data_IF_270054117732
#
_entry.id   IF_270054117732
#
_cell.length_a   1.000
_cell.length_b   1.000
_cell.length_c   1.000
_cell.angle_alpha   90.00
_cell.angle_beta   90.00
_cell.angle_gamma   90.00
#
_symmetry.space_group_name_H-M   'P 1'
#
loop_
_entity.id
_entity.type
_entity.pdbx_description
1 polymer ?
#
# COMPACT_ATOMS: atom_id res chain seq x y z
N UNK A 1 34.06 37.69 3.53
CA UNK A 1 33.27 36.64 3.41
C UNK A 1 33.29 35.35 4.32
N UNK A 2 32.48 35.30 4.97
CA UNK A 2 31.83 34.20 5.80
C UNK A 2 31.67 33.36 5.17
N UNK A 3 31.58 32.35 5.07
CA UNK A 3 31.29 30.83 4.24
C UNK A 3 30.00 30.70 5.50
N UNK A 4 28.73 30.10 4.69
CA UNK A 4 27.44 29.99 5.65
C UNK A 4 27.93 28.71 5.61
N UNK A 5 27.30 28.06 6.40
CA UNK A 5 27.19 26.44 6.90
C UNK A 5 26.49 25.61 5.83
N UNK A 6 26.93 24.85 5.35
CA UNK A 6 26.35 23.69 4.45
C UNK A 6 25.54 22.46 5.37
N UNK A 7 24.48 22.76 5.38
CA UNK A 7 23.41 21.94 6.02
C UNK A 7 23.60 20.61 5.74
N UNK A 8 24.97 19.93 5.82
CA UNK A 8 24.51 17.70 5.44
C UNK A 8 22.67 17.45 6.37
N UNK A 9 21.63 18.05 6.08
CA UNK A 9 20.77 17.11 6.08
C UNK A 9 21.08 15.74 6.05
N UNK A 10 21.67 14.58 7.22
CA UNK A 10 21.67 13.48 7.11
C UNK A 10 20.17 12.71 6.08
N UNK A 11 19.99 12.21 5.16
CA UNK A 11 18.71 11.87 5.06
C UNK A 11 18.58 10.47 6.04
N UNK A 12 17.51 10.85 6.93
CA UNK A 12 17.73 9.69 7.45
C UNK A 12 17.07 8.14 6.98
N UNK A 13 18.03 7.08 6.82
CA UNK A 13 17.82 5.64 6.30
C UNK A 13 16.39 5.34 6.79
N UNK A 14 15.07 5.09 5.86
CA UNK A 14 13.89 4.57 6.69
C UNK A 14 14.35 3.10 7.03
N UNK A 15 13.48 2.49 7.86
CA UNK A 15 13.83 1.19 8.55
C UNK A 15 13.05 0.28 7.83
N UNK A 16 13.70 -0.38 7.44
CA UNK A 16 13.24 -1.95 6.83
C UNK A 16 12.27 -2.77 7.71
N UNK A 17 10.71 -2.53 7.62
CA UNK A 17 10.08 -3.25 8.40
C UNK A 17 9.33 -4.40 7.56
N UNK A 18 9.74 -5.88 7.64
CA UNK A 18 9.31 -6.60 6.66
C UNK A 18 7.63 -7.34 6.74
N UNK A 19 6.50 -7.35 6.22
CA UNK A 19 5.96 -8.23 6.37
C UNK A 19 6.15 -9.99 6.66
N UNK A 20 5.11 -10.39 7.36
CA UNK A 20 5.13 -11.98 7.84
C UNK A 20 4.39 -12.42 7.21
N UNK A 21 4.63 -13.85 6.68
CA UNK A 21 3.87 -14.64 6.36
C UNK A 21 2.66 -15.21 7.21
N UNK A 22 1.42 -15.46 7.17
CA UNK A 22 0.12 -15.92 7.91
C UNK A 22 -0.33 -17.14 7.37
N UNK A 23 0.33 -18.23 8.59
CA UNK A 23 -0.85 -19.43 7.96
C UNK A 23 -2.10 -19.42 8.05
N UNK A 24 -2.59 -20.68 6.72
CA UNK A 24 -4.25 -20.17 6.52
C UNK A 24 -4.35 -20.39 4.65
N UNK A 25 -5.47 -20.62 4.54
CA UNK A 25 -5.69 -20.94 3.43
C UNK A 25 -5.84 -19.86 2.31
N UNK A 26 -5.75 -18.31 2.45
CA UNK A 26 -5.77 -17.34 2.25
C UNK A 26 -4.14 -17.15 2.54
N UNK A 27 -3.06 -16.97 1.50
CA UNK A 27 -1.55 -16.74 1.28
C UNK A 27 -1.46 -15.11 1.43
N UNK A 28 -1.17 -14.55 2.98
CA UNK A 28 -1.29 -13.54 3.36
C UNK A 28 0.36 -13.31 3.81
N UNK A 29 0.81 -11.65 4.02
CA UNK A 29 2.05 -11.28 4.99
C UNK A 29 1.54 -10.14 5.15
N UNK A 30 1.46 -10.29 6.98
CA UNK A 30 1.24 -8.91 7.54
C UNK A 30 2.17 -8.03 8.02
N UNK A 31 1.55 -6.60 8.10
CA UNK A 31 2.56 -6.15 9.07
C UNK A 31 2.18 -6.18 10.62
N UNK A 32 2.99 -7.17 11.89
CA UNK A 32 3.32 -7.43 12.66
C UNK A 32 3.32 -6.82 13.22
N UNK A 33 3.90 -6.04 13.15
CA UNK A 33 4.73 -4.84 14.33
C UNK A 33 3.13 -3.00 14.68
N UNK A 34 2.60 -3.20 13.34
CA UNK A 34 1.71 -2.66 12.83
C UNK A 34 0.31 -3.12 14.03
N UNK A 35 -0.11 -4.32 13.65
CA UNK A 35 -1.15 -5.17 13.85
C UNK A 35 -0.29 -4.89 15.39
N UNK A 36 0.49 -5.36 16.09
CA UNK A 36 0.93 -5.57 17.61
C UNK A 36 0.82 -4.08 18.32
N UNK A 37 1.42 -3.28 17.74
CA UNK A 37 1.10 -1.87 18.39
C UNK A 37 0.01 -0.78 18.17
N UNK A 38 -0.48 -0.85 17.13
CA UNK A 38 -1.79 -0.09 16.83
C UNK A 38 -2.83 -0.90 17.08
N UNK A 39 -2.79 -2.08 16.74
CA UNK A 39 -4.22 -2.34 16.68
C UNK A 39 -5.18 -2.57 15.39
N UNK A 40 -4.50 -2.25 14.50
CA UNK A 40 -4.87 -2.70 13.81
C UNK A 40 -5.01 -3.62 12.32
N UNK A 41 -5.21 -4.03 11.25
CA UNK A 41 -5.47 -5.04 9.96
C UNK A 41 -4.39 -4.46 9.06
N UNK A 42 -3.31 -5.19 9.30
CA UNK A 42 -2.41 -4.12 7.91
C UNK A 42 -1.59 -5.35 7.50
N UNK A 43 -1.61 -5.46 5.93
CA UNK A 43 -0.72 -6.45 5.05
C UNK A 43 -0.44 -6.60 3.99
N UNK A 44 -0.94 -7.40 3.40
CA UNK A 44 -0.95 -7.63 1.92
C UNK A 44 -0.90 -9.20 1.20
N UNK A 45 -1.73 -9.76 0.56
CA UNK A 45 -2.46 -11.03 -0.02
C UNK A 45 -0.91 -11.27 -0.92
N UNK A 46 -0.78 -12.60 -0.66
CA UNK A 46 0.87 -12.96 -1.84
C UNK A 46 -0.29 -13.95 -2.80
N UNK A 47 1.18 -15.14 -3.90
CA UNK A 47 0.41 -15.80 -4.88
C UNK A 47 0.07 -16.55 -4.27
N UNK A 48 0.67 -17.49 -3.46
CA UNK A 48 -0.25 -19.21 -2.98
C UNK A 48 0.55 -20.19 -3.96
N UNK A 49 -0.05 -21.04 -3.34
CA UNK A 49 0.63 -22.40 -3.68
C UNK A 49 -0.63 -23.37 -4.97
N UNK A 50 -1.59 -22.45 -5.20
CA UNK A 50 -2.17 -22.95 -6.10
C UNK A 50 -1.87 -22.77 -7.12
N UNK A 51 -3.05 -24.06 -7.95
CA UNK A 51 -2.79 -24.18 -9.49
C UNK A 51 -3.49 -22.95 -10.50
N UNK A 52 -2.55 -23.12 -11.39
CA UNK A 52 -2.68 -22.12 -12.40
C UNK A 52 -2.09 -19.91 -12.23
N UNK A 53 -3.08 -19.56 -11.81
CA UNK A 53 -2.50 -18.14 -11.40
C UNK A 53 -2.41 -17.97 -9.49
N UNK A 54 -2.50 -19.40 -9.09
CA UNK A 54 -2.32 -18.88 -7.60
C UNK A 54 -3.89 -18.16 -6.94
N UNK A 55 -3.52 -17.46 -6.37
CA UNK A 55 -4.80 -16.67 -5.61
C UNK A 55 -4.86 -14.98 -6.01
N UNK A 56 -4.98 -14.90 -7.61
CA UNK A 56 -4.97 -13.55 -7.79
C UNK A 56 -6.89 -13.11 -7.32
N UNK A 57 -6.21 -12.02 -7.08
CA UNK A 57 -7.71 -11.18 -6.46
C UNK A 57 -8.03 -9.92 -8.17
N UNK A 58 -7.13 -9.75 -8.83
CA UNK A 58 -7.19 -8.54 -10.01
C UNK A 58 -8.67 -9.04 -10.88
N UNK A 59 -9.45 -7.95 -10.34
CA UNK A 59 -10.83 -8.10 -11.28
C UNK A 59 -10.26 -7.74 -12.81
N UNK A 60 -9.88 -6.99 -13.16
CA UNK A 60 -9.54 -6.87 -14.74
C UNK A 60 -8.41 -7.72 -14.94
N UNK A 61 -7.81 -8.72 -15.03
CA UNK A 61 -6.88 -9.82 -15.03
C UNK A 61 -7.76 -10.83 -16.14
N UNK A 62 -7.01 -11.30 -16.92
CA UNK A 62 -7.58 -12.53 -17.70
C UNK A 62 -8.35 -13.89 -16.85
N UNK A 63 -8.19 -13.73 -15.65
CA UNK A 63 -8.89 -14.51 -14.71
C UNK A 63 -10.55 -14.68 -14.98
N UNK A 64 -10.80 -16.24 -14.76
CA UNK A 64 -12.13 -16.01 -14.73
C UNK A 64 -13.23 -15.59 -13.66
N UNK A 65 -13.65 -14.26 -13.65
CA UNK A 65 -14.38 -13.88 -12.68
C UNK A 65 -15.20 -14.20 -11.96
N UNK A 66 -15.87 -15.23 -11.73
CA UNK A 66 -16.20 -16.75 -10.81
C UNK A 66 -15.20 -17.08 -9.98
N UNK A 67 -13.93 -17.01 -10.51
CA UNK A 67 -12.70 -17.56 -9.88
C UNK A 67 -12.69 -16.64 -8.73
N UNK A 68 -12.47 -15.74 -9.65
CA UNK A 68 -11.65 -14.05 -8.80
C UNK A 68 -12.50 -13.58 -7.85
N UNK A 69 -14.13 -13.75 -7.67
CA UNK A 69 -14.77 -13.18 -6.85
C UNK A 69 -14.90 -14.75 -5.66
N UNK A 70 -14.34 -16.10 -6.03
CA UNK A 70 -14.60 -16.86 -4.75
C UNK A 70 -13.35 -16.49 -4.19
N UNK A 71 -12.22 -16.55 -5.16
CA UNK A 71 -11.50 -16.10 -4.04
C UNK A 71 -11.19 -14.82 -3.44
N UNK A 72 -11.84 -13.72 -3.67
CA UNK A 72 -12.11 -12.47 -2.70
C UNK A 72 -13.25 -12.64 -1.58
N UNK A 73 -14.59 -13.73 -1.53
CA UNK A 73 -15.38 -14.40 -0.50
C UNK A 73 -13.85 -14.84 0.59
N UNK A 74 -13.20 -15.76 0.05
CA UNK A 74 -12.50 -16.46 1.08
C UNK A 74 -11.62 -15.06 1.66
N UNK A 75 -10.72 -14.36 1.01
CA UNK A 75 -10.35 -13.52 1.72
C UNK A 75 -11.18 -12.46 2.48
N UNK A 76 -12.34 -12.29 2.46
CA UNK A 76 -13.09 -11.36 3.17
C UNK A 76 -13.45 -12.24 4.63
N UNK A 77 -13.67 -13.63 4.68
CA UNK A 77 -14.07 -14.51 5.60
C UNK A 77 -12.56 -14.58 6.07
N UNK A 78 -11.29 -14.62 5.97
CA UNK A 78 -10.38 -14.14 6.66
C UNK A 78 -9.58 -13.27 7.14
N UNK A 79 -10.84 -12.10 7.45
CA UNK A 79 -10.70 -10.96 7.85
C UNK A 79 -11.87 -10.63 8.54
N UNK A 80 -12.24 -10.94 9.98
CA UNK A 80 -13.36 -11.28 11.10
C UNK A 80 -12.50 -9.24 11.26
N UNK A 81 -14.04 -9.11 11.74
CA UNK A 81 -14.21 -7.33 12.24
C UNK A 81 -14.21 -6.45 11.51
N UNK A 82 -14.73 -6.78 10.15
CA UNK A 82 -15.11 -5.84 9.13
C UNK A 82 -16.22 -5.84 8.25
N UNK A 83 -17.05 -5.45 8.53
CA UNK A 83 -18.75 -5.34 7.58
C UNK A 83 -18.47 -5.05 6.26
N UNK A 84 -17.39 -3.61 6.06
CA UNK A 84 -17.21 -3.24 4.61
C UNK A 84 -15.99 -3.49 4.39
N UNK A 85 -16.00 -3.72 3.02
CA UNK A 85 -14.51 -3.39 2.14
C UNK A 85 -14.55 -2.97 0.92
N UNK A 86 -13.81 -1.98 0.48
CA UNK A 86 -13.47 -0.67 -0.60
C UNK A 86 -12.66 -1.06 -1.11
N UNK A 87 -12.91 -1.18 -2.15
CA UNK A 87 -12.00 -1.05 -3.56
C UNK A 87 -11.96 -0.25 -4.81
N UNK A 88 -11.18 0.53 -5.43
CA UNK A 88 -10.88 1.31 -6.36
C UNK A 88 -10.80 0.90 -7.64
N UNK A 89 -11.27 1.13 -8.44
CA UNK A 89 -10.93 1.13 -10.56
C UNK A 89 -9.92 1.86 -10.20
N UNK A 90 -8.52 1.35 -10.03
CA UNK A 90 -7.27 1.94 -9.94
C UNK A 90 -6.87 2.49 -11.42
N UNK A 91 -6.39 3.51 -11.55
CA UNK A 91 -5.95 4.54 -12.60
C UNK A 91 -4.77 5.24 -13.06
N UNK A 92 -4.02 4.59 -11.82
CA UNK A 92 -2.30 5.46 -11.46
C UNK A 92 -2.44 6.91 -11.23
N UNK A 93 -3.61 7.27 -10.77
CA UNK A 93 -4.21 9.18 -10.55
C UNK A 93 -3.19 9.09 -9.49
N UNK A 94 -4.20 10.34 -8.92
CA UNK A 94 -3.67 11.00 -7.31
C UNK A 94 -5.82 10.61 -6.53
N UNK A 95 -6.17 10.09 -7.08
CA UNK A 95 -7.73 10.29 -6.26
C UNK A 95 -7.58 9.17 -5.43
N UNK A 96 -7.88 10.10 -4.10
CA UNK A 96 -8.23 9.19 -2.74
C UNK A 96 -9.17 9.99 -2.00
N UNK A 97 -9.95 8.51 -1.27
CA UNK A 97 -11.57 8.99 -1.20
C UNK A 97 -11.98 8.77 0.28
N UNK A 98 -12.27 9.42 1.31
CA UNK A 98 -13.06 9.37 2.94
C UNK A 98 -13.80 8.91 2.68
N UNK A 99 -14.11 7.75 3.72
CA UNK A 99 -15.54 7.21 3.93
C UNK A 99 -15.51 6.86 5.10
N UNK A 100 -16.89 7.62 5.40
CA UNK A 100 -17.90 7.60 6.59
C UNK A 100 -18.28 6.09 7.20
N UNK A 101 -18.40 5.64 5.79
CA UNK A 101 -19.34 4.39 5.98
C UNK A 101 -18.94 3.28 4.62
N UNK A 102 -18.90 1.84 5.15
CA UNK A 102 -19.09 1.04 4.32
C UNK A 102 -19.64 -0.10 4.14
N UNK A 103 -20.69 -0.87 3.80
CA UNK A 103 -21.15 -2.13 4.16
C UNK A 103 -20.82 -3.37 2.88
N UNK A 104 -20.53 -4.16 3.19
CA UNK A 104 -20.63 -5.48 2.23
C UNK A 104 -19.39 -5.22 1.14
N UNK A 105 -19.76 -5.01 0.44
CA UNK A 105 -18.69 -4.65 -0.76
C UNK A 105 -18.71 -3.12 -1.79
N UNK A 106 -17.99 -2.26 -1.42
CA UNK A 106 -18.00 -0.85 -2.04
C UNK A 106 -16.59 -0.97 -3.08
N UNK A 107 -17.21 -0.86 -4.41
CA UNK A 107 -16.30 -0.17 -5.75
C UNK A 107 -16.24 0.89 -6.10
N UNK A 108 -15.20 1.62 -6.61
CA UNK A 108 -15.24 3.00 -7.05
C UNK A 108 -14.47 3.17 -7.98
N UNK A 109 -15.13 4.44 -9.29
CA UNK A 109 -14.21 4.42 -10.02
C UNK A 109 -12.96 5.44 -10.30
N UNK A 110 -12.17 5.42 -10.90
CA UNK A 110 -10.95 6.30 -10.68
C UNK A 110 -10.22 6.67 -9.32
N UNK A 111 -10.30 5.93 -8.60
CA UNK A 111 -9.63 6.18 -7.39
C UNK A 111 -8.27 5.13 -7.04
N UNK A 112 -7.16 5.51 -6.41
CA UNK A 112 -5.85 4.87 -5.78
C UNK A 112 -5.88 5.03 -4.89
N UNK A 113 -7.00 5.56 -3.68
CA UNK A 113 -6.79 5.73 -2.61
C UNK A 113 -7.61 5.61 -1.41
N UNK A 114 -7.83 5.65 -0.50
CA UNK A 114 -9.20 5.42 0.65
C UNK A 114 -8.36 5.69 1.73
N UNK A 115 -9.25 6.31 2.66
CA UNK A 115 -9.01 6.90 3.79
C UNK A 115 -10.45 6.67 4.87
N UNK A 116 -10.63 6.47 5.87
CA UNK A 116 -10.99 6.26 7.18
C UNK A 116 -10.89 6.53 8.42
N UNK A 117 -11.88 6.66 9.53
CA UNK A 117 -11.53 6.71 11.05
C UNK A 117 -12.84 5.74 11.57
N UNK A 118 -13.46 5.18 10.30
CA UNK A 118 -14.66 4.37 10.95
C UNK A 118 -14.06 2.73 11.12
N UNK A 119 -14.10 2.32 12.28
CA UNK A 119 -14.10 1.12 12.40
C UNK A 119 -15.11 -0.13 11.27
N UNK A 120 -14.30 -1.52 11.45
CA UNK A 120 -15.39 -1.82 10.43
C UNK A 120 -15.31 -2.18 8.98
N UNK A 121 -14.52 -0.80 8.62
CA UNK A 121 -14.04 -0.67 7.01
C UNK A 121 -12.72 -1.44 6.62
N UNK A 122 -12.92 -1.95 5.61
CA UNK A 122 -11.13 -2.60 5.47
C UNK A 122 -11.10 -1.59 3.77
N UNK A 123 -9.70 -1.24 3.89
CA UNK A 123 -9.10 -0.13 2.69
C UNK A 123 -8.55 -1.43 1.63
N UNK A 124 -8.43 -1.50 0.89
CA UNK A 124 -8.16 -2.30 -0.05
C UNK A 124 -7.57 -1.99 -1.39
N UNK A 125 -6.47 -2.45 -1.95
CA UNK A 125 -5.69 -1.85 -3.23
C UNK A 125 -4.88 -2.73 -3.87
N UNK A 126 -5.29 -3.00 -5.06
CA UNK A 126 -4.78 -3.91 -6.22
C UNK A 126 -3.35 -3.31 -6.53
N UNK A 127 -2.11 -4.71 -6.87
CA UNK A 127 -1.02 -4.40 -6.67
C UNK A 127 -0.66 -5.30 -7.54
N UNK A 128 0.83 -4.93 -8.58
CA UNK A 128 1.64 -6.05 -8.82
C UNK A 128 2.76 -5.24 -9.32
N UNK A 129 3.76 -4.54 -8.50
CA UNK A 129 4.83 -4.11 -8.17
C UNK A 129 4.66 -2.04 -7.85
N UNK A 130 3.43 -1.71 -7.81
CA UNK A 130 3.24 -0.54 -7.34
C UNK A 130 3.32 -0.38 -5.67
N UNK A 131 3.70 0.60 -5.30
CA UNK A 131 3.93 0.42 -3.67
C UNK A 131 2.48 0.67 -3.34
N UNK A 132 2.54 0.18 -2.42
CA UNK A 132 1.37 0.40 -1.04
C UNK A 132 1.65 0.71 -0.21
N UNK A 133 1.07 2.06 -0.53
CA UNK A 133 1.49 3.32 0.76
C UNK A 133 0.24 3.26 1.89
N UNK A 134 0.81 2.62 3.09
CA UNK A 134 0.08 2.51 4.64
C UNK A 134 0.43 3.95 5.34
N UNK A 135 -0.75 4.61 5.60
CA UNK A 135 -0.62 5.90 6.66
C UNK A 135 -1.55 5.06 7.73
N UNK A 136 -0.94 6.01 8.70
CA UNK A 136 -1.84 5.44 10.26
C UNK A 136 -1.84 7.19 11.23
N UNK A 137 -2.72 7.72 11.46
CA UNK A 137 -2.74 8.31 13.25
C UNK A 137 -2.70 7.73 14.07
N UNK A 138 -2.34 7.08 14.89
CA UNK A 138 -2.24 5.66 16.09
C UNK A 138 -3.66 6.68 17.27
N UNK A 139 -3.11 8.20 17.37
CA UNK A 139 -4.22 8.98 18.37
C UNK A 139 -5.24 9.53 17.89
N UNK A 140 -5.88 9.73 16.33
CA UNK A 140 -6.88 9.89 15.81
C UNK A 140 -7.34 8.73 15.72
N UNK A 141 -6.82 7.19 15.38
CA UNK A 141 -7.47 6.45 15.24
C UNK A 141 -7.72 6.52 13.44
N UNK A 142 -7.11 7.40 12.60
CA UNK A 142 -7.44 7.41 10.86
C UNK A 142 -6.19 7.05 10.52
N UNK A 143 -6.53 5.74 9.35
CA UNK A 143 -6.01 5.28 8.49
C UNK A 143 -6.11 5.30 7.52
N UNK A 144 -4.98 5.35 5.99
CA UNK A 144 -4.98 5.92 4.29
C UNK A 144 -4.24 4.82 3.86
N UNK A 145 -4.77 4.16 2.95
CA UNK A 145 -3.90 3.25 2.52
C UNK A 145 -4.38 3.62 0.40
N UNK A 146 -2.98 4.45 0.22
CA UNK A 146 -2.83 4.48 -1.42
C UNK A 146 -1.70 3.21 -2.29
N UNK A 147 -2.35 3.37 -3.54
CA UNK A 147 -1.99 3.12 -4.77
C UNK A 147 -0.97 3.77 -5.28
N UNK A 148 0.31 3.77 -5.18
CA UNK A 148 1.51 4.49 -6.06
C UNK A 148 2.33 3.99 -6.95
N UNK A 149 1.12 3.96 -7.75
CA UNK A 149 2.69 3.87 -9.28
C UNK A 149 3.33 5.40 -9.80
N UNK A 150 4.06 4.92 -10.22
CA UNK A 150 5.39 6.10 -11.06
C UNK A 150 4.43 7.36 -10.81
N UNK A 151 2.83 7.47 -11.77
CA UNK A 151 2.46 8.35 -12.13
C UNK A 151 1.70 9.13 -10.41
N UNK A 152 1.00 8.19 -10.22
CA UNK A 152 0.47 8.48 -9.11
C UNK A 152 1.79 9.66 -7.93
N UNK A 153 2.76 9.13 -7.88
CA UNK A 153 4.04 9.21 -7.09
C UNK A 153 4.34 10.56 -7.55
N UNK A 154 4.50 10.71 -8.87
CA UNK A 154 4.76 11.37 -9.68
C UNK A 154 3.77 13.52 -9.46
N UNK A 155 2.54 13.00 -9.34
CA UNK A 155 1.25 13.21 -9.43
C UNK A 155 0.82 13.73 -7.73
N UNK A 156 1.69 13.79 -6.94
CA UNK A 156 1.35 14.18 -5.97
C UNK A 156 0.29 13.16 -4.40
N UNK A 157 0.13 11.74 -4.59
CA UNK A 157 -0.79 11.39 -4.08
C UNK A 157 -0.59 11.32 -2.67
N UNK A 158 0.16 11.18 -2.59
CA UNK A 158 0.87 11.19 -0.86
C UNK A 158 0.33 12.75 -0.63
N UNK A 159 0.68 13.38 -1.09
CA UNK A 159 0.27 15.01 -0.79
C UNK A 159 -1.38 15.27 -0.89
N UNK A 160 -2.12 14.67 -1.94
CA UNK A 160 -3.39 14.88 -1.62
C UNK A 160 -4.22 13.98 -0.89
N UNK A 161 -3.36 12.82 -0.22
CA UNK A 161 -3.94 12.18 0.93
C UNK A 161 -3.68 12.84 2.12
N UNK A 162 -2.51 13.77 2.60
CA UNK A 162 -2.51 14.37 3.55
C UNK A 162 -2.91 15.48 3.80
N UNK A 163 -3.36 15.88 2.41
CA UNK A 163 -4.19 16.95 2.68
C UNK A 163 -5.80 16.40 3.23
N UNK A 164 -6.18 15.08 2.43
CA UNK A 164 -7.27 14.87 2.86
C UNK A 164 -7.43 14.64 4.62
N UNK A 165 -6.47 14.14 4.62
CA UNK A 165 -6.73 13.71 5.97
C UNK A 165 -6.74 14.85 7.41
N UNK A 166 -5.83 15.40 6.70
CA UNK A 166 -6.10 17.04 7.77
C UNK A 166 -7.43 17.83 7.30
N UNK A 167 -8.13 17.77 6.37
CA UNK A 167 -9.14 18.29 5.63
C UNK A 167 -10.70 17.67 6.72
N UNK A 168 -10.56 16.14 6.53
CA UNK A 168 -11.32 15.32 6.95
C UNK A 168 -11.41 14.89 8.60
N UNK A 169 -10.27 14.80 9.41
CA UNK A 169 -9.79 14.50 10.68
C UNK A 169 -8.84 15.48 11.32
N UNK A 170 -8.49 16.55 11.01
CA UNK A 170 -7.29 17.35 11.35
C UNK A 170 -5.94 16.94 11.83
N UNK A 171 -5.63 15.58 10.90
CA UNK A 171 -4.43 14.52 11.17
C UNK A 171 -3.45 15.79 10.66
N UNK A 172 -2.38 15.84 11.05
CA UNK A 172 -1.16 16.42 10.34
C UNK A 172 -0.19 15.52 9.88
N UNK A 173 0.67 15.28 9.38
CA UNK A 173 1.89 15.09 8.95
C UNK A 173 2.61 14.56 9.65
N UNK A 174 2.95 15.53 10.67
CA UNK A 174 3.88 14.74 12.24
C UNK A 174 3.13 13.89 13.50
N UNK A 175 1.75 13.76 13.20
CA UNK A 175 0.82 12.75 13.79
C UNK A 175 0.64 11.57 13.05
N UNK A 176 1.10 10.84 12.03
CA UNK A 176 1.52 9.74 11.38
C UNK A 176 2.95 9.15 11.48
N UNK A 177 2.57 7.81 10.94
CA UNK A 177 3.37 6.91 10.41
C UNK A 177 3.00 6.31 9.19
N UNK A 178 3.94 6.21 8.20
CA UNK A 178 4.49 5.89 7.00
C UNK A 178 4.98 4.34 6.97
N UNK A 179 4.07 3.58 5.86
CA UNK A 179 5.07 2.08 5.48
C UNK A 179 4.91 2.01 3.90
N UNK A 180 6.10 1.77 3.36
CA UNK A 180 6.19 1.82 1.95
C UNK A 180 5.82 0.36 1.43
N UNK A 181 5.39 -0.55 1.58
CA UNK A 181 5.19 -1.72 1.27
C UNK A 181 5.42 -2.84 0.27
N UNK A 182 5.44 -3.50 0.34
CA UNK A 182 6.11 -4.91 -0.91
C UNK A 182 5.74 -4.14 -2.31
N UNK A 183 6.74 -3.98 -3.10
CA UNK A 183 6.72 -2.99 -4.49
C UNK A 183 8.25 -3.45 -5.19
N UNK A 184 8.11 -2.99 -6.42
CA UNK A 184 9.08 -3.43 -6.99
C UNK A 184 10.23 -2.08 -6.70
N UNK A 185 11.30 -2.96 -6.56
CA UNK A 185 12.69 -2.07 -6.02
C UNK A 185 13.19 -1.19 -7.19
N UNK A 186 14.62 -0.78 -6.84
CA UNK A 186 14.79 -0.08 -7.92
C UNK A 186 16.13 -1.01 -8.59
N UNK A 187 16.59 -1.87 -8.34
CA UNK A 187 17.47 -2.97 -9.24
C UNK A 187 16.53 -3.66 -9.99
N UNK A 188 15.22 -3.60 -10.11
CA UNK A 188 14.09 -4.26 -10.91
C UNK A 188 13.32 -3.35 -11.71
N UNK A 189 12.79 -1.99 -11.42
CA UNK A 189 12.98 -1.05 -12.03
C UNK A 189 13.18 -0.17 -12.70
N UNK A 190 13.25 -1.02 -14.15
CA UNK A 190 14.39 -0.40 -15.49
C UNK A 190 13.06 0.71 -16.05
N UNK A 191 13.44 1.96 -16.51
CA UNK A 191 12.60 3.20 -16.92
C UNK A 191 13.25 3.67 -17.95
N UNK A 192 12.15 4.71 -19.03
CA UNK A 192 13.09 5.66 -19.91
C UNK A 192 12.61 7.40 -19.13
N UNK A 193 13.34 7.72 -19.29
CA UNK A 193 13.26 9.35 -19.29
C UNK A 193 12.01 10.02 -18.74
N UNK A 194 10.73 9.79 -19.68
CA UNK A 194 9.94 10.22 -19.15
C UNK A 194 8.85 9.55 -17.97
N UNK A 195 9.48 8.10 -16.80
CA UNK A 195 9.32 8.01 -15.99
C UNK A 195 10.16 9.19 -14.91
N UNK A 196 12.15 9.31 -15.67
CA UNK A 196 12.70 9.42 -14.48
C UNK A 196 12.68 11.11 -14.13
N UNK A 197 12.19 11.81 -15.02
CA UNK A 197 11.53 12.87 -15.16
C UNK A 197 10.41 13.70 -14.49
N UNK A 198 9.49 12.54 -14.61
CA UNK A 198 8.36 12.38 -13.95
C UNK A 198 8.94 12.82 -12.30
N UNK A 199 9.53 11.47 -11.59
CA UNK A 199 9.53 11.35 -10.19
C UNK A 199 10.77 12.34 -10.35
N UNK A 200 10.79 13.35 -10.91
CA UNK A 200 11.90 15.15 -10.45
C UNK A 200 13.05 14.26 -10.47
N UNK A 201 13.91 13.04 -11.09
CA UNK A 201 15.54 12.62 -11.06
C UNK A 201 15.71 12.85 -12.47
N UNK A 202 17.15 12.95 -12.56
CA UNK A 202 17.70 13.27 -13.49
C UNK A 202 18.82 12.01 -14.26
N UNK A 203 18.64 11.73 -15.53
CA UNK A 203 19.96 10.92 -15.41
C UNK A 203 20.73 11.50 -16.90
N UNK A 204 21.89 10.59 -17.27
CA UNK A 204 22.60 11.08 -18.60
C UNK A 204 21.99 10.88 -19.79
N UNK A 205 22.88 10.84 -20.46
CA UNK A 205 22.26 10.79 -21.82
C UNK A 205 21.96 9.36 -22.76
N UNK A 206 22.26 7.94 -21.58
CA UNK A 206 22.35 6.69 -21.71
C UNK A 206 21.45 5.66 -21.47
N UNK A 207 20.21 6.08 -20.77
CA UNK A 207 19.44 5.16 -20.30
C UNK A 207 19.56 3.73 -20.81
N UNK A 208 18.89 2.82 -20.11
CA UNK A 208 17.47 2.76 -19.53
C UNK A 208 18.24 3.27 -17.86
N UNK A 209 17.39 3.72 -17.14
CA UNK A 209 17.80 3.89 -15.57
C UNK A 209 17.18 3.27 -14.95
N UNK A 210 17.26 2.88 -13.49
CA UNK A 210 16.55 2.41 -12.59
C UNK A 210 16.58 3.30 -11.63
N UNK A 211 14.57 3.21 -11.11
CA UNK A 211 14.41 3.81 -9.90
C UNK A 211 13.33 3.14 -9.21
N UNK A 212 13.83 3.50 -7.29
CA UNK A 212 12.78 3.31 -6.94
C UNK A 212 12.17 4.35 -6.27
N UNK A 213 10.53 3.63 -6.47
CA UNK A 213 9.57 4.24 -6.12
C UNK A 213 9.42 4.43 -4.88
N UNK A 214 9.72 3.74 -3.68
CA UNK A 214 9.97 3.74 -2.61
C UNK A 214 10.67 4.87 -1.78
N UNK A 215 11.76 4.95 -2.14
CA UNK A 215 13.32 5.83 -2.21
C UNK A 215 12.13 7.18 -2.07
N UNK A 216 11.80 7.25 -3.68
CA UNK A 216 10.82 9.04 -3.36
C UNK A 216 9.40 9.09 -2.78
N UNK A 217 8.89 8.18 -2.49
CA UNK A 217 7.72 8.21 -0.99
C UNK A 217 8.67 8.14 -0.20
N UNK A 218 9.61 7.84 0.03
CA UNK A 218 10.30 8.46 1.80
C UNK A 218 10.72 9.35 1.99
N UNK A 219 11.49 10.14 0.81
CA UNK A 219 11.40 11.63 0.74
C UNK A 219 10.38 12.20 0.34
N UNK A 220 9.17 12.19 -0.30
CA UNK A 220 8.07 13.31 0.18
C UNK A 220 7.33 13.05 1.89
N UNK A 221 7.69 11.68 2.49
CA UNK A 221 7.26 11.98 3.33
C UNK A 221 8.07 12.18 4.33
N UNK A 222 9.13 11.87 4.33
CA UNK A 222 10.44 13.39 5.10
C UNK A 222 9.95 14.74 4.58
N UNK A 223 9.94 15.24 3.56
CA UNK A 223 9.47 16.81 3.32
C UNK A 223 8.30 16.99 4.11
N UNK A 224 7.49 16.35 4.01
CA UNK A 224 6.24 16.67 4.50
C UNK A 224 6.54 16.31 6.32
N UNK A 225 7.31 16.01 6.77
CA UNK A 225 7.28 16.11 8.21
C UNK A 225 6.93 15.04 8.73
N UNK A 226 6.85 13.98 7.91
CA UNK A 226 6.20 12.52 9.10
C UNK A 226 7.03 12.00 9.71
N UNK A 227 7.16 11.76 10.93
CA UNK A 227 8.37 11.86 11.91
C UNK A 227 8.57 9.64 11.63
N UNK A 228 7.75 8.79 11.41
CA UNK A 228 7.93 7.46 11.58
C UNK A 228 7.86 6.58 10.06
N UNK A 229 8.46 6.34 9.36
CA UNK A 229 8.70 5.87 8.13
C UNK A 229 8.99 4.50 7.80
N UNK A 230 8.52 3.63 7.50
CA UNK A 230 9.59 2.33 7.04
C UNK A 230 8.73 2.00 5.99
N UNK A 231 9.80 1.12 5.16
CA UNK A 231 9.83 0.22 3.69
C UNK A 231 9.80 -1.06 4.26
N UNK A 232 9.38 -1.89 3.07
CA UNK A 232 9.12 -3.36 3.07
C UNK A 232 10.61 -3.51 2.32
N UNK A 233 11.45 -4.86 2.73
CA UNK A 233 12.10 -5.63 1.99
C UNK A 233 12.15 -6.28 0.76
N UNK A 234 10.74 -6.55 0.64
CA UNK A 234 10.00 -7.61 -0.55
C UNK A 234 10.09 -6.78 -1.72
N UNK A 235 10.80 -7.84 -2.72
CA UNK A 235 10.25 -7.14 -4.60
C UNK A 235 9.70 -8.57 -4.85
N UNK A 236 8.66 -7.83 -5.41
CA UNK A 236 7.56 -8.95 -6.51
C UNK A 236 8.59 -9.85 -7.67
N UNK A 237 9.38 -9.04 -8.28
CA UNK A 237 10.01 -9.50 -9.18
C UNK A 237 10.71 -10.22 -8.54
N UNK A 238 11.69 -10.36 -7.66
CA UNK A 238 12.83 -11.48 -6.99
C UNK A 238 12.49 -12.01 -6.34
N UNK A 239 10.99 -11.93 -5.80
CA UNK A 239 10.16 -13.30 -4.99
C UNK A 239 8.88 -14.06 -6.17
N UNK A 240 9.30 -13.72 -7.23
CA UNK A 240 7.98 -14.44 -7.70
C UNK A 240 7.46 -15.53 -7.44
N UNK A 241 7.82 -16.43 -6.38
CA UNK A 241 7.07 -17.33 -5.98
C UNK A 241 5.81 -16.94 -5.12
N UNK A 242 6.44 -15.61 -4.39
CA UNK A 242 5.09 -15.14 -3.00
C UNK A 242 4.42 -14.35 -3.55
N UNK A 243 4.93 -13.73 -4.93
CA UNK A 243 4.19 -12.27 -4.92
C UNK A 243 4.08 -12.40 -6.74
N UNK A 244 3.00 -11.56 -7.03
CA UNK A 244 3.15 -11.07 -8.32
C UNK A 244 3.73 -10.02 -8.84
N UNK A 245 3.97 -9.78 -9.86
CA UNK A 245 5.15 -8.94 -10.28
C UNK A 245 4.51 -8.54 -12.17
N UNK A 246 4.06 -7.46 -12.34
CA UNK A 246 3.91 -7.09 -13.73
C UNK A 246 5.13 -6.56 -14.48
N UNK A 247 6.36 -6.79 -14.32
CA UNK A 247 7.39 -6.39 -15.18
C UNK A 247 7.61 -7.64 -15.01
N UNK A 248 8.00 -8.71 -14.29
CA UNK A 248 8.71 -9.99 -13.91
C UNK A 248 7.89 -11.10 -15.26
N UNK A 249 6.43 -10.31 -15.01
CA UNK A 249 5.83 -11.12 -16.20
C UNK A 249 5.22 -10.82 -17.39
N UNK A 250 6.04 -9.39 -17.69
CA UNK A 250 5.50 -9.03 -19.27
C UNK A 250 4.24 -8.28 -18.99
N UNK A 251 3.33 -8.24 -17.89
CA UNK A 251 2.22 -8.01 -17.84
C UNK A 251 0.80 -8.86 -17.39
N UNK A 252 1.44 -9.92 -17.45
CA UNK A 252 0.27 -11.52 -17.61
C UNK A 252 -0.15 -12.09 -16.06
N UNK A 253 0.72 -11.35 -15.04
CA UNK A 253 0.51 -12.18 -13.45
C UNK A 253 -1.35 -11.47 -13.41
N UNK A 254 -1.18 -11.94 -12.06
CA UNK A 254 -2.79 -11.94 -11.17
C UNK A 254 -1.94 -10.54 -10.30
N UNK A 255 -2.95 -10.28 -9.84
CA UNK A 255 -2.99 -8.98 -8.45
C UNK A 255 -2.92 -9.61 -7.42
N UNK A 256 -1.96 -8.71 -6.13
CA UNK A 256 -2.01 -8.92 -4.90
C UNK A 256 -3.01 -7.85 -4.30
N UNK A 257 -3.66 -7.88 -3.30
CA UNK A 257 -4.44 -6.97 -2.35
C UNK A 257 -3.57 -6.42 -1.04
N UNK A 258 -3.49 -5.25 -1.17
CA UNK A 258 -2.75 -4.42 -0.23
C UNK A 258 -3.75 -4.18 0.65
N UNK A 259 -4.09 -4.38 1.94
CA UNK A 259 -5.01 -4.09 2.71
C UNK A 259 -4.96 -3.08 4.43
N UNK A 260 -6.05 -2.26 4.35
CA UNK A 260 -5.68 -1.83 6.12
C UNK A 260 -6.44 -1.38 6.69
N UNK A 261 -6.78 -1.86 8.01
CA UNK A 261 -8.20 -1.25 8.56
C UNK A 261 -8.18 -1.51 10.26
N UNK A 262 -9.53 -0.96 10.40
CA UNK A 262 -9.73 -0.69 11.68
C UNK A 262 -10.64 -1.69 12.42
N UNK A 263 -10.12 -2.92 13.04
CA UNK A 263 -11.30 -3.73 13.23
C UNK A 263 -11.89 -3.14 13.56
N UNK A 264 -13.32 -3.92 14.02
CA UNK A 264 -14.30 -3.73 15.26
C UNK A 264 -14.36 -4.54 16.43
N UNK A 265 -14.33 -4.16 17.38
CA UNK A 265 -14.19 -5.04 18.93
C UNK A 265 -14.72 -6.19 18.15
N UNK A 266 -14.21 -7.40 18.44
CA UNK A 266 -14.87 -8.59 18.47
C UNK A 266 -15.10 -8.92 19.83
N UNK A 267 -15.97 -8.77 20.58
CA UNK A 267 -16.84 -8.96 21.53
C UNK A 267 -15.98 -10.52 22.15
N UNK A 268 -14.82 -10.16 23.19
CA UNK A 268 -14.37 -11.56 23.56
C UNK A 268 -15.76 -12.60 24.42
N UNK A 269 -15.96 -14.06 23.98
CA UNK A 269 -16.59 -14.64 24.56
C UNK A 269 -16.65 -14.39 25.84
N UNK A 270 -18.57 -14.28 26.80
CA UNK A 270 -18.53 -14.26 27.80
C UNK A 270 -17.66 -15.43 28.92
N UNK A 271 -16.94 -15.21 29.46
CA UNK A 271 -15.84 -15.66 30.23
C UNK A 271 -17.16 -16.90 31.57
N UNK A 272 -16.99 -18.15 31.25
CA UNK A 272 -17.42 -18.91 31.18
C UNK A 272 -17.58 -18.54 33.29
N UNK A 273 -18.85 -18.80 34.14
CA UNK A 273 -18.69 -18.57 35.24
C UNK A 273 -18.75 -19.69 35.85
#
# INVERSE_FOLDING_TARGET
MPSGPTSNATMTEAVVLQEQAVPGSVPRFRLAEWEERFGVRAGITGRGDGPGRGFDLGLWTDAPAGEVMGRWRQFRAAMPGFSGVVLGTQVHGTGVVWHDRADGWVQLEGVDGHATATPGILLTITVADCIPVYLLAPEQRVIALLHAGWRGTAGGILDGALELLERQAKVLPADLVMHCGVGICGGCYEVGSEVLEAVGLRGDDRGPWHVDLRERLVEQGVAAGIPEITVSGWCPAHHRELFYSHRASSGSDGRMVAYLGLPLAIDAPPIPR
#
